data_IF_143673497016
#
_entry.id   IF_143673497016
#
_cell.length_a   1.000
_cell.length_b   1.000
_cell.length_c   1.000
_cell.angle_alpha   90.00
_cell.angle_beta   90.00
_cell.angle_gamma   90.00
#
_symmetry.space_group_name_H-M   'P 1'
#
loop_
_entity.id
_entity.type
_entity.pdbx_description
1 polymer ?
#
# COMPACT_ATOMS: atom_id res chain seq x y z
N UNK A 1 2.38 -9.79 20.77
CA UNK A 1 3.09 -8.64 20.13
C UNK A 1 2.91 -9.23 18.78
N UNK A 2 2.54 -8.97 17.62
CA UNK A 2 2.70 -9.89 16.71
C UNK A 2 3.77 -9.49 15.77
N UNK A 3 4.89 -10.19 15.53
CA UNK A 3 6.12 -10.01 15.21
C UNK A 3 5.99 -9.65 13.98
N UNK A 4 5.12 -9.29 12.91
CA UNK A 4 4.94 -9.22 11.55
C UNK A 4 4.75 -7.73 11.36
N UNK A 5 3.97 -7.34 12.04
CA UNK A 5 3.29 -5.69 12.15
C UNK A 5 4.54 -5.27 11.95
N UNK A 6 5.09 -5.59 12.97
CA UNK A 6 6.71 -4.36 13.32
C UNK A 6 7.57 -4.65 12.24
N UNK A 7 7.96 -4.87 11.54
CA UNK A 7 8.73 -5.16 10.16
C UNK A 7 8.10 -4.05 9.15
N UNK A 8 7.15 -3.59 9.33
CA UNK A 8 6.73 -2.52 7.94
C UNK A 8 7.11 -1.02 8.75
N UNK A 9 6.64 -0.88 9.44
CA UNK A 9 7.16 -0.06 10.61
C UNK A 9 7.89 0.34 11.08
N UNK A 10 8.71 -0.45 11.31
CA UNK A 10 10.52 -0.22 11.21
C UNK A 10 11.35 -0.55 10.09
N UNK A 11 10.80 -0.45 9.13
CA UNK A 11 11.57 -0.45 7.64
C UNK A 11 11.32 1.12 7.43
N UNK A 12 9.67 1.70 7.50
CA UNK A 12 9.27 2.95 7.37
C UNK A 12 10.25 3.94 8.13
N UNK A 13 10.09 3.80 9.47
CA UNK A 13 11.02 4.50 10.58
C UNK A 13 12.69 4.40 9.89
N UNK A 14 13.14 3.55 9.63
CA UNK A 14 14.49 3.91 9.46
C UNK A 14 14.71 4.50 7.94
N UNK A 15 13.52 4.66 7.50
CA UNK A 15 13.94 5.25 6.18
C UNK A 15 13.47 6.93 6.44
N UNK A 16 12.68 6.93 7.23
CA UNK A 16 12.63 8.68 7.93
C UNK A 16 14.06 8.62 8.84
N UNK A 17 14.58 7.95 9.21
CA UNK A 17 15.74 7.97 10.31
C UNK A 17 17.19 8.42 8.80
N UNK A 18 16.64 7.92 7.92
CA UNK A 18 17.79 7.72 6.59
C UNK A 18 17.46 9.20 5.99
N UNK A 19 16.46 9.73 6.18
CA UNK A 19 16.10 11.40 5.47
C UNK A 19 16.69 12.37 6.44
N UNK A 20 16.89 11.87 7.83
CA UNK A 20 17.01 12.86 9.03
C UNK A 20 18.04 12.89 8.47
N UNK A 21 19.21 12.08 8.36
CA UNK A 21 20.72 11.85 8.22
C UNK A 21 21.20 12.48 6.83
N UNK A 22 20.40 12.33 6.14
CA UNK A 22 21.00 13.03 4.81
C UNK A 22 20.30 14.24 4.24
N UNK A 23 19.69 14.79 5.24
CA UNK A 23 19.44 16.13 5.78
C UNK A 23 20.51 16.70 6.07
N UNK A 24 21.29 16.49 6.83
CA UNK A 24 22.18 17.00 7.67
C UNK A 24 23.65 17.68 6.77
N UNK A 25 23.98 18.71 7.38
CA UNK A 25 25.34 19.05 6.62
C UNK A 25 26.53 17.94 6.30
N UNK A 26 26.29 17.75 7.51
CA UNK A 26 27.66 16.95 7.76
C UNK A 26 28.22 15.25 7.49
N UNK A 27 27.30 14.89 6.72
CA UNK A 27 26.99 13.53 6.20
C UNK A 27 27.96 13.51 4.71
N UNK A 28 29.02 12.81 5.34
CA UNK A 28 30.14 12.47 4.08
C UNK A 28 29.74 11.48 2.98
N UNK A 29 30.34 11.89 1.68
CA UNK A 29 30.06 11.30 0.10
C UNK A 29 29.66 9.65 0.58
N UNK A 30 30.76 8.93 1.06
CA UNK A 30 30.35 7.54 1.17
C UNK A 30 29.41 6.93 1.95
N UNK A 31 28.85 8.00 3.32
CA UNK A 31 28.42 7.48 3.97
C UNK A 31 26.93 7.84 3.22
N UNK A 32 26.95 9.08 2.43
CA UNK A 32 25.34 9.42 1.62
C UNK A 32 25.16 8.22 0.82
N UNK A 33 26.23 7.10 -0.08
CA UNK A 33 25.96 6.35 -0.84
C UNK A 33 25.71 5.41 0.33
N UNK A 34 26.31 4.70 1.20
CA UNK A 34 25.47 3.69 1.49
C UNK A 34 24.00 3.73 2.44
N UNK A 35 23.77 5.15 2.97
CA UNK A 35 22.30 5.38 3.33
C UNK A 35 21.57 5.32 2.27
N UNK A 36 22.02 5.99 1.50
CA UNK A 36 20.91 5.88 -0.60
C UNK A 36 20.67 3.96 -0.57
N UNK A 37 22.21 3.00 -0.41
CA UNK A 37 21.48 1.80 -0.85
C UNK A 37 20.79 0.75 0.28
N UNK A 38 20.53 1.49 1.26
CA UNK A 38 19.89 1.07 2.31
C UNK A 38 18.68 1.43 2.31
N UNK A 39 18.44 2.66 1.95
CA UNK A 39 16.71 3.52 2.13
C UNK A 39 16.55 2.56 0.46
N UNK A 40 17.14 2.51 -0.79
CA UNK A 40 16.40 1.50 -1.40
C UNK A 40 16.05 -0.03 -1.54
N UNK A 41 16.70 -0.56 -0.69
CA UNK A 41 16.33 -1.81 -0.24
C UNK A 41 15.29 -1.73 0.66
N UNK A 42 14.86 -0.93 1.84
CA UNK A 42 14.07 -0.67 2.46
C UNK A 42 12.66 -0.21 1.45
N UNK A 43 12.80 0.20 1.08
CA UNK A 43 12.19 1.14 -0.45
C UNK A 43 11.37 -0.38 -0.85
N UNK A 44 12.11 -1.06 -1.26
CA UNK A 44 11.76 -2.38 -1.85
C UNK A 44 10.93 -3.26 -1.23
N UNK A 45 11.23 -3.72 0.23
CA UNK A 45 10.67 -4.40 0.92
C UNK A 45 9.55 -3.73 1.65
N UNK A 46 9.16 -2.72 1.87
CA UNK A 46 7.99 -2.21 2.56
C UNK A 46 6.57 -2.42 1.24
N UNK A 47 7.93 -2.32 -0.21
CA UNK A 47 6.84 -2.40 -1.62
C UNK A 47 5.90 -3.74 -1.73
N UNK A 48 6.83 -4.48 -1.15
CA UNK A 48 6.21 -5.95 -1.70
C UNK A 48 5.57 -6.64 -0.51
N UNK A 49 5.37 -5.46 1.03
CA UNK A 49 4.78 -6.14 2.23
C UNK A 49 3.27 -5.30 1.72
N UNK A 50 3.23 -3.85 1.32
CA UNK A 50 2.24 -3.37 0.75
C UNK A 50 1.26 -4.45 -0.63
N UNK A 51 1.65 -4.47 -1.34
CA UNK A 51 1.23 -5.67 -2.74
C UNK A 51 0.85 -6.64 -2.18
N UNK A 52 1.72 -7.42 -1.05
CA UNK A 52 1.03 -8.65 -0.22
C UNK A 52 -0.43 -8.02 0.01
N UNK A 53 -0.21 -7.29 1.45
CA UNK A 53 -1.41 -6.86 2.10
C UNK A 53 -2.84 -6.16 1.17
N UNK A 54 -2.86 -5.50 0.09
CA UNK A 54 -3.65 -5.44 -0.77
C UNK A 54 -3.81 -6.39 -1.80
N UNK A 55 -2.90 -7.04 -2.01
CA UNK A 55 -3.40 -8.67 -2.32
C UNK A 55 -4.78 -9.36 -1.79
N UNK A 56 -4.78 -9.45 -0.05
CA UNK A 56 -5.05 -10.34 0.69
C UNK A 56 -6.35 -9.56 0.82
N UNK A 57 -6.12 -8.34 0.45
CA UNK A 57 -7.63 -7.82 1.02
C UNK A 57 -8.45 -7.74 -0.36
N UNK A 58 -8.05 -7.34 -1.29
CA UNK A 58 -8.66 -8.28 -2.75
C UNK A 58 -9.40 -9.61 -2.79
N UNK A 59 -8.63 -10.37 -1.76
CA UNK A 59 -8.62 -11.71 -1.97
C UNK A 59 -9.95 -11.87 -0.70
N UNK A 60 -9.85 -11.34 0.27
CA UNK A 60 -10.85 -11.21 1.11
C UNK A 60 -12.27 -10.07 0.57
N UNK A 61 -12.12 -9.01 -0.25
CA UNK A 61 -13.42 -8.73 -0.60
C UNK A 61 -14.30 -9.82 -2.22
N UNK A 62 -13.22 -10.30 -2.88
CA UNK A 62 -13.56 -11.41 -4.10
C UNK A 62 -14.24 -12.60 -2.89
N UNK A 63 -14.16 -12.57 -1.72
CA UNK A 63 -14.80 -14.07 -0.96
C UNK A 63 -16.19 -13.66 -0.23
N UNK A 64 -16.29 -12.27 0.33
CA UNK A 64 -17.53 -12.07 1.06
C UNK A 64 -18.45 -11.47 0.09
N UNK A 65 -17.95 -10.60 -1.03
CA UNK A 65 -19.27 -10.44 -2.31
C UNK A 65 -19.10 -10.87 -3.17
N UNK A 66 -20.08 -11.63 -3.70
CA UNK A 66 -20.44 -11.82 -5.55
C UNK A 66 -20.23 -10.58 -6.05
N UNK A 67 -18.69 -9.97 -6.27
CA UNK A 67 -18.53 -8.46 -6.83
C UNK A 67 -18.24 -9.01 -8.30
N UNK A 68 -19.08 -8.52 -9.22
CA UNK A 68 -18.27 -8.28 -10.53
C UNK A 68 -17.46 -7.50 -10.54
N UNK A 69 -16.41 -7.96 -10.99
CA UNK A 69 -15.46 -6.76 -11.39
C UNK A 69 -15.29 -6.50 -12.75
N UNK A 70 -14.46 -5.43 -13.06
CA UNK A 70 -14.59 -5.41 -14.70
C UNK A 70 -13.47 -5.79 -15.04
N UNK A 71 -12.91 -5.26 -16.56
CA UNK A 71 -11.81 -6.03 -17.52
C UNK A 71 -10.66 -5.94 -16.89
N UNK A 72 -10.52 -4.42 -16.13
CA UNK A 72 -9.31 -3.69 -14.90
C UNK A 72 -9.35 -3.97 -13.60
N UNK A 73 -9.98 -5.18 -13.21
CA UNK A 73 -10.00 -5.73 -11.92
C UNK A 73 -10.53 -4.80 -11.16
N UNK A 74 -11.23 -3.36 -11.10
CA UNK A 74 -12.25 -2.22 -10.81
C UNK A 74 -13.68 -2.84 -10.26
N UNK A 75 -13.48 -2.66 -8.91
CA UNK A 75 -15.29 -2.75 -8.47
C UNK A 75 -16.41 -2.56 -9.53
N UNK A 76 -16.96 -3.41 -10.54
CA UNK A 76 -18.42 -2.56 -10.88
C UNK A 76 -19.01 -1.96 -10.04
N UNK A 77 -19.37 -0.70 -10.51
CA UNK A 77 -20.32 0.25 -9.95
C UNK A 77 -21.56 -0.23 -10.75
N UNK A 78 -22.53 -0.87 -10.25
CA UNK A 78 -24.00 -0.32 -10.58
C UNK A 78 -24.28 0.87 -10.71
N UNK A 79 -24.57 1.81 -11.83
CA UNK A 79 -25.45 2.96 -11.57
C UNK A 79 -26.72 2.50 -11.43
N UNK A 80 -26.96 2.99 -10.33
CA UNK A 80 -28.68 2.88 -9.15
C UNK A 80 -29.25 3.56 -10.60
N UNK A 81 -29.93 2.57 -10.86
CA UNK A 81 -31.20 2.98 -11.57
C UNK A 81 -32.46 2.99 -10.88
N UNK A 82 -32.56 4.18 -10.05
CA UNK A 82 -34.26 3.69 -9.08
C UNK A 82 -35.34 3.39 -10.19
N UNK A 83 -35.86 2.20 -9.98
CA UNK A 83 -37.18 1.58 -10.40
C UNK A 83 -38.38 2.86 -10.37
N UNK A 84 -38.67 3.67 -11.12
CA UNK A 84 -39.26 4.59 -11.50
C UNK A 84 -40.68 3.78 -11.19
N UNK A 85 -41.12 3.57 -9.91
CA UNK A 85 -42.64 3.25 -9.80
C UNK A 85 -43.54 4.21 -10.00
N UNK A 86 -43.83 4.45 -11.46
CA UNK A 86 -44.91 5.07 -11.57
C UNK A 86 -46.11 4.29 -11.65
N UNK A 87 -46.64 4.03 -10.56
CA UNK A 87 -47.78 3.39 -10.15
C UNK A 87 -48.74 4.58 -10.61
N UNK A 88 -49.81 4.33 -11.48
CA UNK A 88 -50.57 4.66 -12.29
C UNK A 88 -51.13 4.36 -13.29
N UNK A 89 -52.20 3.57 -13.52
CA UNK A 89 -53.41 2.98 -12.93
C UNK A 89 -54.24 1.74 -13.42
#
# INVERSE_FOLDING_TARGET
MNKKEDSFEKAFERLEDILKILNEEKVSLKESLKLFEEADSLITDCSEKLNSAEQKIEILIKKRNNLELDLDNNPKKELFSPKLQTDNE
#
